data_IF_852752590876
#
_entry.id   IF_852752590876
#
_cell.length_a   1.000
_cell.length_b   1.000
_cell.length_c   1.000
_cell.angle_alpha   90.00
_cell.angle_beta   90.00
_cell.angle_gamma   90.00
#
_symmetry.space_group_name_H-M   'P 1'
#
loop_
_entity.id
_entity.type
_entity.pdbx_description
1 polymer ?
#
# COMPACT_ATOMS: atom_id res chain seq x y z
N UNK A 1 -10.96 -17.13 -39.89
CA UNK A 1 -11.07 -16.72 -38.50
C UNK A 1 -11.74 -17.45 -37.56
N UNK A 2 -12.20 -18.59 -38.35
CA UNK A 2 -12.50 -19.26 -36.87
C UNK A 2 -11.98 -20.02 -35.62
N UNK A 3 -10.71 -20.93 -35.81
CA UNK A 3 -10.06 -21.05 -34.95
C UNK A 3 -9.06 -19.89 -34.54
N UNK A 4 -8.26 -18.55 -35.06
CA UNK A 4 -7.46 -18.03 -34.77
C UNK A 4 -8.07 -17.28 -33.41
N UNK A 5 -9.66 -16.80 -33.54
CA UNK A 5 -9.81 -16.31 -32.33
C UNK A 5 -10.14 -17.34 -31.10
N UNK A 6 -10.39 -18.61 -31.38
CA UNK A 6 -10.11 -19.58 -30.21
C UNK A 6 -8.98 -19.63 -29.40
N UNK A 7 -7.78 -19.67 -30.61
CA UNK A 7 -6.31 -19.73 -29.60
C UNK A 7 -6.05 -18.26 -28.95
N UNK A 8 -6.34 -17.37 -29.65
CA UNK A 8 -6.37 -16.40 -28.64
C UNK A 8 -6.65 -15.57 -27.71
N UNK A 9 -8.48 -16.39 -27.39
CA UNK A 9 -8.95 -16.57 -26.12
C UNK A 9 -8.42 -17.37 -25.28
N UNK A 10 -7.68 -18.30 -25.78
CA UNK A 10 -7.03 -19.26 -24.88
C UNK A 10 -5.94 -18.42 -24.02
N UNK A 11 -5.15 -18.15 -25.14
CA UNK A 11 -4.05 -18.01 -24.92
C UNK A 11 -4.19 -16.64 -23.35
N UNK A 12 -5.05 -15.87 -24.06
CA UNK A 12 -5.32 -14.59 -23.22
C UNK A 12 -5.63 -15.32 -21.63
N UNK A 13 -7.16 -16.17 -21.95
CA UNK A 13 -7.63 -17.29 -20.67
C UNK A 13 -6.35 -17.41 -19.47
N UNK A 14 -4.70 -18.00 -20.24
CA UNK A 14 -3.64 -18.73 -19.56
C UNK A 14 -3.22 -17.03 -19.34
N UNK A 15 -2.72 -16.23 -19.65
CA UNK A 15 -2.28 -15.25 -19.35
C UNK A 15 -3.14 -14.30 -18.21
N UNK A 16 -4.50 -14.74 -18.06
CA UNK A 16 -5.26 -14.14 -17.14
C UNK A 16 -4.89 -14.96 -15.73
N UNK A 17 -4.50 -16.03 -15.61
CA UNK A 17 -4.13 -16.64 -14.46
C UNK A 17 -3.05 -16.75 -13.85
N UNK A 18 -2.06 -16.48 -14.49
CA UNK A 18 -0.68 -16.39 -14.55
C UNK A 18 -0.29 -14.71 -13.41
N UNK A 19 0.76 -14.94 -12.32
CA UNK A 19 1.16 -14.00 -11.22
C UNK A 19 2.41 -13.49 -12.47
N UNK A 20 2.31 -12.43 -13.59
CA UNK A 20 2.96 -12.39 -14.20
C UNK A 20 3.16 -10.17 -14.16
N UNK A 21 4.73 -10.17 -13.80
CA UNK A 21 5.30 -8.64 -13.61
C UNK A 21 4.88 -8.32 -15.17
N UNK A 22 4.80 -6.69 -14.67
CA UNK A 22 3.94 -5.79 -16.14
C UNK A 22 5.38 -6.06 -17.26
N UNK A 23 6.35 -6.02 -17.13
CA UNK A 23 7.21 -6.22 -18.45
C UNK A 23 6.94 -8.03 -18.87
N UNK A 24 7.26 -8.82 -18.25
CA UNK A 24 6.48 -9.79 -18.60
C UNK A 24 5.26 -10.20 -19.67
N UNK A 25 3.75 -9.11 -18.57
CA UNK A 25 2.76 -9.61 -19.57
C UNK A 25 2.56 -8.82 -20.67
N UNK A 26 3.49 -7.84 -20.89
CA UNK A 26 3.37 -6.63 -21.98
C UNK A 26 4.15 -7.43 -23.30
N UNK A 27 5.23 -7.96 -23.41
CA UNK A 27 5.93 -9.38 -24.15
C UNK A 27 5.04 -10.42 -24.13
N UNK A 28 4.00 -10.87 -23.59
CA UNK A 28 3.32 -12.04 -23.79
C UNK A 28 2.29 -11.56 -24.44
N UNK A 29 1.37 -10.28 -23.97
CA UNK A 29 0.08 -10.12 -24.80
C UNK A 29 0.73 -9.90 -26.35
N UNK A 30 2.28 -9.12 -26.58
CA UNK A 30 2.35 -9.07 -27.62
C UNK A 30 3.44 -10.32 -28.61
N UNK A 31 3.61 -11.43 -27.84
CA UNK A 31 3.61 -12.80 -28.49
C UNK A 31 2.46 -13.16 -28.76
N UNK A 32 1.05 -13.16 -28.11
CA UNK A 32 -0.12 -13.58 -28.30
C UNK A 32 -0.45 -13.03 -30.07
N UNK A 33 -0.45 -11.54 -30.04
CA UNK A 33 -0.86 -11.04 -30.90
C UNK A 33 0.17 -10.97 -32.07
N UNK A 34 1.31 -11.58 -32.18
CA UNK A 34 2.37 -12.14 -33.08
C UNK A 34 1.34 -13.32 -33.63
N UNK A 35 0.52 -14.12 -32.92
CA UNK A 35 -0.33 -14.96 -33.76
C UNK A 35 -0.86 -15.13 -34.29
N UNK A 36 -2.04 -13.78 -34.23
CA UNK A 36 -3.06 -13.61 -35.03
C UNK A 36 -2.99 -11.99 -35.54
N UNK A 37 -2.12 -11.07 -35.75
CA UNK A 37 -2.16 -10.37 -36.29
C UNK A 37 -0.71 -10.16 -36.93
N UNK A 38 -0.67 -9.94 -37.83
CA UNK A 38 0.85 -9.78 -38.11
C UNK A 38 1.41 -8.04 -38.20
N UNK A 39 2.79 -8.16 -37.89
CA UNK A 39 3.03 -6.39 -37.70
C UNK A 39 4.48 -6.93 -37.40
N UNK A 40 5.42 -5.53 -38.29
CA UNK A 40 6.76 -5.31 -37.51
C UNK A 40 6.97 -4.32 -36.82
N UNK A 41 6.84 -3.86 -36.20
CA UNK A 41 6.43 -2.36 -35.45
C UNK A 41 5.19 -2.07 -34.53
N UNK A 42 5.19 -2.09 -33.50
CA UNK A 42 3.78 -1.79 -32.62
C UNK A 42 4.11 -1.02 -31.38
N UNK A 43 2.95 0.09 -30.92
CA UNK A 43 3.04 0.73 -30.00
C UNK A 43 1.87 0.99 -29.42
N UNK A 44 1.97 0.87 -28.05
CA UNK A 44 0.81 0.47 -26.80
C UNK A 44 0.68 1.58 -26.41
N UNK A 45 -0.12 2.50 -26.32
CA UNK A 45 -0.21 3.85 -25.49
C UNK A 45 -1.41 3.95 -24.66
N UNK A 46 -1.46 3.96 -22.91
CA UNK A 46 -2.00 4.07 -21.90
C UNK A 46 -2.38 4.95 -21.75
N UNK A 47 -3.85 5.29 -21.11
CA UNK A 47 -4.54 6.56 -21.12
C UNK A 47 -3.89 6.52 -19.41
N UNK A 48 -3.53 8.25 -19.51
CA UNK A 48 -3.76 8.93 -17.77
C UNK A 48 -4.74 9.56 -17.61
N UNK A 49 -5.34 8.87 -16.84
CA UNK A 49 -6.68 9.84 -16.05
C UNK A 49 -6.21 11.08 -15.77
N UNK A 50 -5.11 11.45 -15.22
CA UNK A 50 -4.38 12.26 -14.29
C UNK A 50 -4.47 13.56 -14.89
N UNK A 51 -3.57 13.81 -16.91
CA UNK A 51 -3.32 14.66 -17.27
C UNK A 51 -4.14 14.23 -18.77
N UNK A 52 -5.19 13.40 -18.30
CA UNK A 52 -6.43 13.47 -19.78
C UNK A 52 -5.53 12.95 -21.10
N UNK A 53 -4.89 12.48 -21.21
CA UNK A 53 -3.93 12.21 -22.16
C UNK A 53 -3.21 10.64 -22.03
N UNK A 54 -3.52 10.09 -23.69
CA UNK A 54 -2.38 8.86 -23.50
C UNK A 54 -0.91 9.34 -24.06
N UNK A 55 -0.58 8.29 -23.65
CA UNK A 55 1.25 8.33 -22.95
C UNK A 55 2.02 6.37 -23.52
N UNK A 56 2.71 6.86 -24.52
CA UNK A 56 3.31 5.43 -24.78
C UNK A 56 3.98 4.93 -23.99
N UNK A 57 3.78 3.56 -23.49
CA UNK A 57 4.27 2.85 -22.18
C UNK A 57 4.97 1.62 -22.80
N UNK A 58 4.75 0.95 -23.93
CA UNK A 58 5.34 -0.10 -24.65
C UNK A 58 5.54 0.20 -26.43
N UNK A 59 6.80 -0.32 -27.02
CA UNK A 59 7.12 -0.35 -27.96
C UNK A 59 7.54 -1.72 -28.56
N UNK A 60 7.85 -2.24 -29.65
CA UNK A 60 8.50 -3.23 -30.05
C UNK A 60 8.49 -2.54 -31.60
N UNK A 61 10.16 -2.70 -31.95
CA UNK A 61 10.77 -2.12 -32.73
C UNK A 61 11.53 -0.83 -32.32
N UNK A 62 12.30 -0.07 -33.41
CA UNK A 62 13.02 1.00 -33.35
C UNK A 62 12.52 2.31 -33.07
N UNK A 63 11.29 2.34 -33.47
CA UNK A 63 10.40 3.74 -33.44
C UNK A 63 9.31 3.26 -32.91
N UNK A 64 8.60 4.92 -32.53
CA UNK A 64 7.44 4.88 -31.88
C UNK A 64 6.36 4.83 -32.97
N UNK A 65 5.76 4.11 -33.26
CA UNK A 65 4.67 3.92 -34.25
C UNK A 65 3.59 4.69 -34.11
N UNK A 66 3.58 5.65 -34.77
CA UNK A 66 2.06 6.73 -34.61
C UNK A 66 2.41 7.91 -36.01
N UNK A 67 1.08 7.81 -36.56
CA UNK A 67 1.66 8.82 -37.60
C UNK A 67 0.63 10.14 -37.48
N UNK A 68 1.65 10.93 -37.75
CA UNK A 68 0.87 12.67 -38.24
C UNK A 68 1.39 13.24 -36.43
N UNK A 69 2.37 12.96 -36.18
CA UNK A 69 2.75 12.87 -34.68
C UNK A 69 3.07 14.46 -34.46
N UNK A 70 3.11 15.13 -35.05
CA UNK A 70 3.29 16.68 -34.77
C UNK A 70 1.98 17.37 -34.23
N UNK A 71 0.39 16.31 -35.08
CA UNK A 71 -0.64 16.99 -34.58
C UNK A 71 -1.46 16.76 -33.60
N UNK A 72 -1.69 17.34 -32.40
CA UNK A 72 -2.77 17.64 -31.14
C UNK A 72 -3.71 17.00 -31.45
N UNK A 73 -4.42 16.13 -31.13
CA UNK A 73 -5.68 15.73 -31.18
C UNK A 73 -6.57 16.10 -29.87
N UNK A 74 -6.39 17.05 -28.95
CA UNK A 74 -6.75 17.03 -27.47
C UNK A 74 -6.14 15.73 -26.69
N UNK A 75 -6.82 14.59 -26.61
CA UNK A 75 -5.82 13.19 -26.14
C UNK A 75 -4.79 13.00 -26.16
N UNK A 76 -3.93 13.53 -27.19
CA UNK A 76 -2.79 12.80 -27.33
C UNK A 76 -2.46 13.49 -28.87
N UNK A 77 -1.15 13.40 -29.54
CA UNK A 77 -0.58 13.52 -30.99
C UNK A 77 -0.60 12.62 -31.47
N UNK A 78 -0.72 12.55 -33.12
CA UNK A 78 -1.04 11.53 -34.12
C UNK A 78 -2.28 10.77 -34.21
N UNK A 79 -2.22 9.83 -34.68
CA UNK A 79 -3.14 9.29 -35.31
C UNK A 79 -3.73 8.33 -33.56
N UNK A 80 -2.77 7.73 -32.96
CA UNK A 80 -3.31 7.59 -31.89
C UNK A 80 -3.88 8.63 -30.91
N UNK A 81 -3.76 9.84 -30.69
CA UNK A 81 -4.60 10.53 -30.49
C UNK A 81 -6.22 10.61 -30.62
N UNK A 82 -6.00 10.59 -32.36
CA UNK A 82 -7.15 10.74 -32.77
C UNK A 82 -8.14 9.21 -32.15
N UNK A 83 -7.14 8.34 -32.60
CA UNK A 83 -8.29 6.88 -32.38
C UNK A 83 -8.58 7.11 -30.70
N UNK A 84 -7.93 7.92 -29.95
CA UNK A 84 -8.04 7.81 -28.08
C UNK A 84 -9.69 8.94 -28.29
N UNK A 85 -9.91 9.63 -28.91
CA UNK A 85 -10.99 10.51 -28.80
C UNK A 85 -12.14 9.72 -29.75
N UNK A 86 -11.92 9.55 -31.07
CA UNK A 86 -12.79 8.63 -31.48
C UNK A 86 -13.58 7.53 -31.36
N UNK A 87 -12.69 7.05 -30.80
CA UNK A 87 -12.94 5.19 -30.01
C UNK A 87 -13.23 4.37 -31.13
N UNK A 88 -12.63 4.73 -32.58
CA UNK A 88 -12.42 3.72 -33.48
C UNK A 88 -11.94 3.28 -34.51
N UNK A 89 -11.44 2.03 -34.54
CA UNK A 89 -10.38 1.53 -35.71
C UNK A 89 -10.25 2.53 -36.76
N UNK A 90 -8.74 3.00 -36.62
CA UNK A 90 -7.92 3.29 -38.15
C UNK A 90 -7.23 2.57 -39.12
N UNK A 91 -7.87 2.17 -39.93
CA UNK A 91 -7.24 0.59 -40.94
C UNK A 91 -6.27 1.72 -42.04
N UNK A 92 -5.48 1.85 -42.49
CA UNK A 92 -4.67 2.22 -43.32
C UNK A 92 -3.96 0.96 -44.23
N UNK A 93 -4.61 0.44 -45.40
CA UNK A 93 -4.14 -1.28 -45.91
C UNK A 93 -2.78 -0.43 -46.46
N UNK A 94 -2.91 0.57 -47.24
CA UNK A 94 -1.99 1.17 -47.86
C UNK A 94 -1.47 2.84 -47.80
N UNK A 95 0.24 2.98 -47.50
CA UNK A 95 0.62 3.93 -46.93
C UNK A 95 1.14 4.27 -48.43
N UNK A 96 1.35 5.41 -48.87
CA UNK A 96 2.27 6.29 -50.19
C UNK A 96 3.55 6.74 -48.92
N UNK A 97 4.64 6.22 -49.37
CA UNK A 97 6.25 6.63 -48.82
C UNK A 97 6.18 8.40 -49.14
N UNK A 98 5.55 9.38 -48.32
CA UNK A 98 5.62 10.46 -48.02
C UNK A 98 6.25 10.52 -47.12
N UNK A 99 7.04 12.00 -46.50
CA UNK A 99 7.68 12.18 -45.54
C UNK A 99 7.60 11.40 -43.94
N UNK A 100 5.71 11.74 -43.63
CA UNK A 100 5.76 10.81 -42.41
C UNK A 100 5.86 9.44 -42.70
N UNK A 101 5.80 9.13 -43.44
CA UNK A 101 5.97 7.37 -43.90
C UNK A 101 7.78 7.05 -43.71
N UNK A 102 8.50 7.73 -44.72
CA UNK A 102 10.03 7.59 -44.70
C UNK A 102 10.47 7.97 -43.20
N UNK A 103 10.26 8.10 -42.65
CA UNK A 103 11.18 8.45 -41.21
C UNK A 103 10.64 6.88 -40.04
N UNK A 104 9.93 6.09 -40.91
CA UNK A 104 9.15 4.95 -39.74
C UNK A 104 9.46 3.84 -40.85
N UNK A 105 9.37 3.79 -42.17
CA UNK A 105 9.26 2.33 -42.94
C UNK A 105 8.43 1.67 -42.97
N UNK A 106 7.10 2.07 -42.60
CA UNK A 106 5.83 1.01 -42.98
C UNK A 106 5.49 1.50 -43.96
N UNK A 107 4.52 0.65 -45.02
CA UNK A 107 3.26 0.70 -45.83
C UNK A 107 2.27 0.29 -45.89
N UNK A 108 2.00 -0.28 -44.47
CA UNK A 108 0.27 -0.61 -43.93
C UNK A 108 0.90 -0.03 -42.24
N UNK A 109 -0.75 0.30 -42.05
CA UNK A 109 -0.74 0.80 -40.65
C UNK A 109 -2.07 0.74 -39.72
N UNK A 110 -2.37 0.28 -38.52
CA UNK A 110 -3.90 0.16 -37.66
C UNK A 110 -3.83 1.17 -36.56
N UNK A 111 -4.07 1.64 -36.09
CA UNK A 111 -4.94 2.05 -34.91
C UNK A 111 -6.34 1.46 -34.32
N UNK A 112 -5.92 0.88 -33.01
CA UNK A 112 -7.09 0.20 -32.12
C UNK A 112 -6.91 0.99 -30.90
N UNK A 113 -8.27 1.32 -30.65
CA UNK A 113 -8.66 1.90 -29.35
C UNK A 113 -8.64 0.73 -28.39
N UNK A 114 -7.99 0.58 -27.18
CA UNK A 114 -8.56 0.05 -26.27
C UNK A 114 -9.46 0.24 -25.13
N UNK A 115 -10.59 -0.30 -25.35
CA UNK A 115 -11.85 0.17 -24.00
C UNK A 115 -12.42 -0.61 -23.97
N UNK A 116 -13.21 -0.56 -22.35
CA UNK A 116 -14.24 -1.83 -21.61
C UNK A 116 -15.51 -0.48 -21.58
N UNK A 117 -15.93 -1.36 -22.14
CA UNK A 117 -17.99 -1.02 -22.51
C UNK A 117 -17.31 0.71 -23.05
N UNK A 118 -17.31 2.14 -22.26
CA UNK A 118 -17.38 3.32 -22.92
C UNK A 118 -16.41 3.98 -22.35
N UNK A 119 -15.15 3.20 -21.58
CA UNK A 119 -14.27 3.55 -20.53
C UNK A 119 -13.09 3.43 -21.89
N UNK A 120 -12.09 4.22 -22.15
CA UNK A 120 -10.77 4.33 -22.78
C UNK A 120 -9.95 3.92 -21.76
N UNK A 121 -9.16 2.58 -22.07
CA UNK A 121 -7.73 2.17 -21.39
C UNK A 121 -6.65 2.72 -21.87
N UNK A 122 -6.75 2.59 -23.43
CA UNK A 122 -5.61 3.07 -24.63
C UNK A 122 -5.94 3.13 -25.59
N UNK A 123 -4.36 3.14 -26.94
CA UNK A 123 -4.81 2.59 -27.97
C UNK A 123 -3.63 1.97 -28.47
N UNK A 124 -3.75 0.58 -28.67
CA UNK A 124 -2.59 -0.04 -29.85
C UNK A 124 -2.80 0.41 -31.66
N UNK A 125 -1.56 0.73 -31.47
CA UNK A 125 -0.82 0.94 -32.82
C UNK A 125 0.35 -0.25 -33.35
N UNK A 126 -0.39 -0.67 -34.80
CA UNK A 126 0.60 -1.75 -35.32
C UNK A 126 0.67 -1.58 -36.90
N UNK A 127 2.07 -1.59 -37.50
CA UNK A 127 2.44 -1.52 -38.87
C UNK A 127 2.96 -2.23 -38.85
N UNK A 128 3.22 -2.26 -40.36
CA UNK A 128 3.57 -3.77 -41.44
C UNK A 128 4.52 -2.91 -42.46
N UNK A 129 6.00 -3.48 -42.91
CA UNK A 129 6.43 -2.35 -44.01
C UNK A 129 5.83 -3.62 -45.42
N UNK A 130 4.89 -4.02 -45.08
CA UNK A 130 3.93 -4.54 -46.45
C UNK A 130 2.66 -4.02 -46.20
N UNK A 131 1.70 -3.11 -47.75
CA UNK A 131 1.06 -3.16 -47.72
C UNK A 131 -0.24 -4.05 -47.90
N UNK A 132 -1.75 -4.19 -47.75
CA UNK A 132 -2.50 -4.44 -47.61
C UNK A 132 -2.91 -5.96 -46.17
N UNK A 133 -2.00 -5.64 -45.22
CA UNK A 133 -1.58 -6.61 -44.33
C UNK A 133 -3.31 -6.26 -43.50
N UNK A 134 -3.46 -5.26 -43.21
CA UNK A 134 -5.15 -5.18 -42.38
C UNK A 134 -5.60 -4.14 -43.72
N UNK A 135 -6.88 -5.00 -43.38
CA UNK A 135 -8.39 -5.11 -44.54
C UNK A 135 -9.27 -4.39 -43.44
N UNK A 136 -10.12 -3.35 -44.09
CA UNK A 136 -11.03 -2.84 -43.85
C UNK A 136 -12.00 -3.79 -43.25
N UNK A 137 -12.50 -4.73 -44.30
CA UNK A 137 -13.18 -6.18 -43.98
C UNK A 137 -13.52 -6.67 -42.61
N UNK A 138 -11.93 -6.23 -41.87
CA UNK A 138 -11.79 -7.36 -40.68
C UNK A 138 -12.03 -6.28 -39.38
N UNK A 139 -12.80 -4.88 -39.62
CA UNK A 139 -12.82 -3.91 -38.67
C UNK A 139 -13.67 -4.41 -37.35
N UNK A 140 -14.00 -5.39 -37.21
CA UNK A 140 -14.54 -5.68 -36.02
C UNK A 140 -14.31 -6.75 -35.55
N UNK A 141 -13.26 -7.67 -36.01
CA UNK A 141 -11.85 -8.47 -35.63
C UNK A 141 -11.44 -7.60 -35.14
N UNK A 142 -10.63 -6.79 -35.16
CA UNK A 142 -9.89 -5.17 -34.60
C UNK A 142 -10.45 -4.88 -33.43
N UNK A 143 -11.80 -4.31 -33.54
CA UNK A 143 -12.35 -4.22 -32.13
C UNK A 143 -12.23 -5.00 -31.21
N UNK A 144 -12.61 -6.02 -31.38
CA UNK A 144 -12.81 -7.25 -30.65
C UNK A 144 -11.51 -8.27 -29.75
N UNK A 145 -10.23 -7.74 -30.81
CA UNK A 145 -8.90 -7.52 -30.07
C UNK A 145 -8.55 -6.78 -29.44
N UNK A 146 -9.18 -5.03 -29.89
CA UNK A 146 -8.79 -4.15 -28.68
C UNK A 146 -9.61 -4.41 -27.49
N UNK A 147 -10.61 -4.55 -27.82
CA UNK A 147 -11.23 -4.96 -26.25
C UNK A 147 -10.78 -6.07 -25.68
N UNK A 148 -10.09 -6.99 -26.10
CA UNK A 148 -9.35 -8.13 -25.38
C UNK A 148 -7.99 -7.51 -24.22
N UNK A 149 -7.25 -7.04 -25.35
CA UNK A 149 -6.28 -6.25 -24.82
C UNK A 149 -6.54 -5.23 -23.86
N UNK A 150 -7.34 -4.71 -23.81
CA UNK A 150 -7.88 -3.42 -22.70
C UNK A 150 -8.08 -4.61 -21.16
N UNK A 151 -9.63 -5.51 -21.42
CA UNK A 151 -9.59 -6.10 -20.43
C UNK A 151 -8.44 -6.60 -19.76
N UNK A 152 -7.21 -7.11 -20.39
CA UNK A 152 -5.91 -7.75 -19.75
C UNK A 152 -5.24 -6.41 -19.22
N UNK A 153 -5.34 -5.22 -19.83
CA UNK A 153 -4.35 -4.28 -19.44
C UNK A 153 -5.02 -3.48 -18.11
N UNK A 154 -6.27 -3.99 -18.52
CA UNK A 154 -7.21 -2.98 -16.68
C UNK A 154 -6.82 -4.25 -15.48
N UNK A 155 -7.02 -5.29 -15.68
CA UNK A 155 -6.70 -6.67 -15.41
C UNK A 155 -5.74 -6.17 -14.39
N UNK A 156 -3.86 -6.03 -15.09
CA UNK A 156 -3.04 -6.07 -14.29
C UNK A 156 -3.00 -4.51 -13.52
N UNK A 157 -3.82 -3.48 -14.12
CA UNK A 157 -3.39 -2.20 -13.19
C UNK A 157 -4.39 -2.72 -12.22
N UNK A 158 -5.21 -3.41 -12.29
CA UNK A 158 -6.44 -3.66 -10.52
C UNK A 158 -5.27 -4.78 -9.93
N UNK A 159 -4.78 -5.31 -10.16
CA UNK A 159 -3.63 -6.41 -9.63
C UNK A 159 -2.54 -5.65 -8.69
N UNK A 160 -1.91 -4.52 -9.74
CA UNK A 160 -1.25 -4.03 -9.06
C UNK A 160 -1.55 -2.67 -8.40
N UNK A 161 -2.48 -2.56 -8.12
CA UNK A 161 -3.37 -1.67 -7.17
C UNK A 161 -3.52 -2.50 -5.87
N UNK A 162 -3.89 -3.50 -6.15
CA UNK A 162 -4.09 -3.97 -5.25
C UNK A 162 -2.96 -4.58 -4.18
N UNK A 163 -1.82 -5.39 -5.02
CA UNK A 163 -0.89 -5.63 -3.80
C UNK A 163 -0.23 -4.24 -3.83
N UNK A 164 -0.15 -3.12 -4.08
CA UNK A 164 0.29 -1.80 -3.28
C UNK A 164 -0.70 -1.83 -2.20
N UNK A 165 -2.02 -1.33 -2.32
CA UNK A 165 -2.53 -1.33 -1.07
C UNK A 165 -2.59 -2.37 0.29
N UNK A 166 -2.80 -3.54 -0.27
CA UNK A 166 -1.96 -4.54 0.87
C UNK A 166 -0.70 -4.27 1.02
N UNK A 167 0.29 -4.29 0.86
CA UNK A 167 1.85 -3.87 1.44
C UNK A 167 1.42 -2.64 2.32
N UNK A 168 1.10 -1.82 1.91
CA UNK A 168 0.49 -0.69 2.71
C UNK A 168 -0.37 -0.90 3.79
N UNK A 169 -0.99 -1.66 4.08
CA UNK A 169 -2.24 -2.17 4.48
C UNK A 169 -1.16 -2.68 5.33
N UNK A 170 -0.42 -3.79 5.50
CA UNK A 170 0.54 -4.36 6.01
C UNK A 170 1.27 -3.81 7.39
N UNK A 171 2.19 -2.79 6.47
CA UNK A 171 2.95 -1.98 6.95
C UNK A 171 2.05 -0.60 8.31
N UNK A 172 1.23 -0.61 8.09
CA UNK A 172 0.45 0.39 8.82
C UNK A 172 0.08 -0.19 9.79
N UNK A 173 -1.07 -1.59 9.90
CA UNK A 173 -1.20 -2.65 10.67
C UNK A 173 -0.01 -2.62 11.89
N UNK A 174 1.12 -2.93 11.17
CA UNK A 174 2.42 -3.65 11.82
C UNK A 174 2.63 -2.33 13.13
N UNK A 175 2.62 -0.91 12.34
CA UNK A 175 2.73 0.48 12.77
C UNK A 175 1.90 0.82 14.36
N UNK A 176 0.82 0.16 14.01
CA UNK A 176 -0.23 0.46 14.62
C UNK A 176 -0.32 -0.65 15.85
N UNK A 177 0.34 -1.62 16.13
CA UNK A 177 0.74 -2.63 16.90
C UNK A 177 1.48 -2.39 17.34
N UNK A 178 2.69 -1.39 17.01
CA UNK A 178 3.86 -1.42 17.75
C UNK A 178 3.84 0.30 18.65
N UNK A 179 2.68 0.94 18.15
CA UNK A 179 2.43 2.16 18.84
C UNK A 179 1.68 1.81 19.96
N UNK A 180 0.66 1.17 19.73
CA UNK A 180 -0.35 0.10 21.08
C UNK A 180 0.42 -0.41 22.15
N UNK A 181 1.44 -0.84 21.64
CA UNK A 181 2.55 -2.07 22.55
C UNK A 181 3.28 -0.27 23.48
N UNK A 182 3.87 0.45 22.89
CA UNK A 182 4.51 1.87 23.09
C UNK A 182 3.60 2.41 24.25
N UNK A 183 1.91 2.58 23.62
CA UNK A 183 0.99 3.62 24.69
C UNK A 183 0.98 2.16 26.44
N UNK A 184 0.86 1.19 26.30
CA UNK A 184 0.26 0.18 27.01
C UNK A 184 1.37 0.23 28.04
N UNK A 185 2.95 0.41 27.73
CA UNK A 185 4.01 0.44 28.25
C UNK A 185 4.03 2.07 29.13
N UNK A 186 3.68 2.55 28.47
CA UNK A 186 3.32 4.41 29.09
C UNK A 186 1.97 4.16 30.16
N UNK A 187 1.07 4.31 29.73
CA UNK A 187 0.02 3.68 30.94
C UNK A 187 0.64 3.37 32.04
N UNK A 188 1.52 1.95 32.01
CA UNK A 188 1.33 1.28 33.29
C UNK A 188 3.15 1.88 33.93
N UNK A 189 3.85 2.91 33.17
CA UNK A 189 4.82 3.42 34.22
C UNK A 189 4.04 4.77 34.59
N UNK A 190 2.97 5.63 33.71
CA UNK A 190 1.90 6.63 34.62
C UNK A 190 1.56 5.89 35.91
N UNK A 191 0.95 5.19 36.05
CA UNK A 191 0.19 4.04 37.08
C UNK A 191 1.15 4.17 37.93
N UNK A 192 2.59 3.45 37.51
CA UNK A 192 3.80 3.10 38.19
C UNK A 192 3.99 4.59 39.28
N UNK A 193 4.55 5.86 38.32
CA UNK A 193 4.17 6.78 38.71
C UNK A 193 3.97 7.55 39.67
N UNK A 194 2.12 7.36 39.58
CA UNK A 194 1.31 7.63 40.76
C UNK A 194 1.80 6.68 42.37
N UNK A 195 1.67 5.74 42.10
CA UNK A 195 1.78 4.80 43.14
C UNK A 195 3.45 5.39 43.83
N UNK A 196 4.34 5.72 42.87
CA UNK A 196 5.78 5.71 44.08
C UNK A 196 5.37 7.08 44.71
N UNK A 197 4.55 7.80 44.07
CA UNK A 197 4.40 9.45 44.63
C UNK A 197 3.68 9.24 45.72
N UNK A 198 2.39 8.73 45.88
CA UNK A 198 2.02 8.26 46.80
C UNK A 198 2.56 7.99 48.07
N UNK A 199 3.04 6.60 47.92
CA UNK A 199 4.05 5.79 48.57
C UNK A 199 5.30 6.64 49.09
N UNK A 200 5.25 7.59 48.27
CA UNK A 200 6.75 8.99 49.07
C UNK A 200 5.98 9.53 50.12
N UNK A 201 4.80 10.14 49.96
CA UNK A 201 4.10 10.63 50.49
C UNK A 201 3.69 9.87 52.18
N UNK A 202 3.38 8.96 51.90
CA UNK A 202 3.37 7.57 53.30
C UNK A 202 3.83 7.31 53.55
N UNK A 203 5.34 7.17 53.53
CA UNK A 203 6.35 7.13 54.26
C UNK A 203 7.27 8.12 54.67
N UNK A 204 7.06 9.29 53.73
CA UNK A 204 7.46 10.69 54.68
C UNK A 204 7.03 11.18 55.73
N UNK A 205 5.43 10.82 55.75
CA UNK A 205 4.79 11.42 56.84
C UNK A 205 5.20 10.51 58.30
N UNK A 206 5.44 9.58 58.46
CA UNK A 206 5.74 9.38 59.35
C UNK A 206 7.13 9.07 59.78
N UNK A 207 7.69 9.36 58.53
CA UNK A 207 9.11 10.08 58.96
C UNK A 207 9.54 11.45 59.33
N UNK A 208 8.78 12.06 59.24
CA UNK A 208 9.22 13.83 59.62
C UNK A 208 8.54 13.94 60.93
N UNK A 209 8.01 12.43 61.05
CA UNK A 209 7.15 12.92 62.77
C UNK A 209 7.85 12.28 63.48
N UNK A 210 8.76 11.27 62.94
CA UNK A 210 9.92 10.66 63.91
C UNK A 210 10.90 11.75 63.91
N UNK A 211 11.55 12.27 63.19
CA UNK A 211 12.28 13.30 63.27
C UNK A 211 12.61 14.54 64.29
N UNK A 212 10.41 14.99 63.75
CA UNK A 212 10.41 15.48 64.88
C UNK A 212 10.36 15.75 66.23
N UNK A 213 9.79 14.58 66.37
CA UNK A 213 9.76 14.02 67.66
C UNK A 213 10.85 13.42 68.67
N UNK A 214 12.30 12.93 67.83
CA UNK A 214 13.64 13.18 68.42
C UNK A 214 14.27 13.64 68.46
N UNK A 215 14.02 15.03 67.81
CA UNK A 215 14.23 16.40 67.84
C UNK A 215 13.86 17.11 69.00
N UNK A 216 12.62 17.17 69.39
CA UNK A 216 12.13 17.48 70.47
C UNK A 216 12.65 16.70 71.67
N UNK A 217 12.78 15.82 71.54
CA UNK A 217 13.27 14.94 72.97
C UNK A 217 14.44 15.33 73.37
N UNK A 218 15.38 14.97 72.05
CA UNK A 218 16.94 15.62 72.08
C UNK A 218 16.86 17.17 72.45
N UNK A 219 16.14 18.19 72.36
CA UNK A 219 16.38 19.59 72.36
C UNK A 219 15.59 19.85 74.45
N UNK A 220 14.97 19.17 74.95
CA UNK A 220 13.98 18.81 76.09
C UNK A 220 14.76 17.86 77.20
N UNK A 221 15.82 17.20 76.88
CA UNK A 221 16.03 15.61 77.57
C UNK A 221 16.25 16.29 79.15
N UNK A 222 17.01 17.16 79.58
CA UNK A 222 17.24 17.38 80.86
C UNK A 222 16.28 18.09 81.54
N UNK A 223 14.81 18.12 81.05
CA UNK A 223 13.57 18.80 81.65
C UNK A 223 12.28 17.50 81.93
N UNK A 224 12.58 16.63 80.86
CA UNK A 224 11.85 15.85 80.61
C UNK A 224 11.81 14.48 81.89
N UNK A 225 10.53 14.16 82.88
CA UNK A 225 10.08 13.02 83.25
C UNK A 225 10.98 11.74 82.05
N UNK A 226 11.31 10.60 82.87
CA UNK A 226 11.00 9.31 82.56
C UNK A 226 9.74 9.04 81.79
N UNK A 227 8.36 8.76 82.21
CA UNK A 227 7.55 8.66 81.40
C UNK A 227 7.25 9.59 80.39
N UNK A 228 7.67 10.68 79.88
CA UNK A 228 7.34 11.24 78.72
C UNK A 228 8.34 11.24 77.41
N UNK A 229 10.07 10.87 78.68
CA UNK A 229 10.62 9.80 77.46
C UNK A 229 10.43 8.50 76.59
N UNK A 230 9.98 7.67 77.67
CA UNK A 230 9.12 6.58 77.44
C UNK A 230 8.03 6.72 76.22
N UNK A 231 7.17 7.90 76.34
CA UNK A 231 6.06 8.26 75.57
C UNK A 231 6.86 8.43 74.06
N UNK A 232 7.24 9.29 73.57
CA UNK A 232 8.31 9.50 72.85
C UNK A 232 8.97 8.46 71.97
N UNK A 233 9.75 7.50 73.05
CA UNK A 233 9.98 6.30 72.10
C UNK A 233 8.99 5.66 71.33
N UNK A 234 7.83 5.27 72.68
CA UNK A 234 7.13 4.44 72.15
C UNK A 234 6.15 5.16 70.33
N UNK A 235 6.25 6.84 70.82
CA UNK A 235 5.62 7.19 69.39
C UNK A 235 6.64 6.97 68.53
N UNK A 236 7.91 7.24 68.49
CA UNK A 236 9.15 6.81 67.46
C UNK A 236 8.57 5.43 66.73
N UNK A 237 8.23 5.06 67.70
CA UNK A 237 8.49 3.09 67.13
C UNK A 237 7.45 2.55 66.81
N UNK A 238 5.58 3.47 66.98
CA UNK A 238 4.89 3.24 65.90
C UNK A 238 5.11 3.45 64.76
N UNK A 239 5.53 5.37 64.67
CA UNK A 239 5.73 5.36 63.25
C UNK A 239 6.82 4.68 62.61
N UNK A 240 7.67 4.05 63.05
CA UNK A 240 8.75 2.96 62.57
C UNK A 240 8.02 1.88 61.96
N UNK A 241 6.87 1.13 62.87
CA UNK A 241 5.99 0.02 62.38
C UNK A 241 5.37 0.48 61.28
N UNK A 242 4.74 1.80 61.23
CA UNK A 242 3.83 1.97 60.36
C UNK A 242 4.37 2.44 58.60
N UNK A 243 5.89 3.21 58.61
CA UNK A 243 6.56 2.69 57.46
C UNK A 243 7.12 1.35 57.11
N UNK A 244 7.78 -0.09 57.78
CA UNK A 244 7.65 -1.22 57.59
C UNK A 244 6.70 -1.52 57.42
N UNK A 245 5.33 -1.00 57.85
CA UNK A 245 4.46 -1.84 56.91
C UNK A 245 4.17 -1.44 55.63
N UNK A 246 4.42 -0.01 55.12
CA UNK A 246 4.32 0.26 53.85
C UNK A 246 5.19 -0.11 52.76
N UNK A 247 6.82 -0.35 53.39
CA UNK A 247 7.75 -0.81 52.73
C UNK A 247 7.45 -2.15 52.24
N UNK A 248 6.88 -3.28 53.14
CA UNK A 248 6.74 -4.40 53.32
C UNK A 248 5.40 -4.67 52.36
N UNK A 249 4.67 -3.67 51.98
CA UNK A 249 3.49 -3.96 51.31
C UNK A 249 4.05 -3.64 49.75
N UNK A 250 4.92 -2.75 49.57
CA UNK A 250 5.59 -2.50 48.18
C UNK A 250 6.71 -3.95 47.69
N UNK A 251 7.37 -4.50 48.91
CA UNK A 251 8.25 -5.52 48.27
C UNK A 251 7.43 -6.39 47.71
N UNK A 252 6.06 -6.99 48.19
CA UNK A 252 5.24 -8.14 47.52
C UNK A 252 4.86 -6.92 45.97
N UNK A 253 4.29 -6.20 46.39
CA UNK A 253 3.87 -5.91 44.50
C UNK A 253 5.06 -5.81 43.57
N UNK A 254 6.23 -5.83 43.92
CA UNK A 254 7.32 -6.10 42.80
C UNK A 254 7.46 -7.86 42.91
N UNK A 255 7.10 -8.55 43.67
CA UNK A 255 7.38 -9.89 43.84
C UNK A 255 6.08 -10.52 42.26
N UNK A 256 4.91 -9.76 42.45
CA UNK A 256 3.90 -9.99 41.05
C UNK A 256 4.11 -9.66 39.84
N UNK A 257 5.51 -8.76 39.86
CA UNK A 257 5.60 -8.73 38.34
C UNK A 257 6.68 -9.65 37.68
N UNK A 258 7.30 -10.87 38.26
CA UNK A 258 8.01 -11.85 37.70
C UNK A 258 7.01 -13.42 37.91
N UNK A 259 5.96 -13.34 38.02
CA UNK A 259 4.46 -14.12 37.43
C UNK A 259 4.32 -13.42 35.96
N UNK A 260 5.05 -13.64 34.91
CA UNK A 260 4.36 -13.91 33.37
C UNK A 260 2.89 -13.79 33.54
N UNK A 261 1.98 -12.61 33.71
CA UNK A 261 0.86 -12.64 32.77
C UNK A 261 0.46 -12.86 31.02
N UNK A 262 0.95 -14.09 30.92
CA UNK A 262 0.12 -14.46 29.75
C UNK A 262 -1.20 -14.46 30.19
N UNK A 263 -1.25 -13.20 29.22
CA UNK A 263 -3.34 -12.40 28.97
C UNK A 263 -3.61 -13.16 27.70
N UNK A 264 -4.14 -14.38 27.56
CA UNK A 264 -4.68 -14.83 26.09
C UNK A 264 -5.45 -13.98 25.69
N UNK A 265 -5.03 -13.11 24.70
CA UNK A 265 -5.81 -12.19 24.12
C UNK A 265 -6.85 -12.87 23.22
N UNK A 266 -7.82 -13.43 24.07
CA UNK A 266 -9.26 -14.03 23.35
C UNK A 266 -9.87 -13.34 22.12
N UNK A 267 -9.26 -13.68 20.74
CA UNK A 267 -10.12 -13.34 19.77
C UNK A 267 -11.46 -13.28 20.04
N UNK A 268 -12.13 -11.79 19.92
CA UNK A 268 -13.83 -11.97 19.64
C UNK A 268 -13.60 -12.72 18.10
N UNK A 269 -15.02 -13.98 18.08
CA UNK A 269 -15.33 -13.99 17.09
C UNK A 269 -16.16 -13.38 16.82
N UNK A 270 -16.67 -12.58 15.43
CA UNK A 270 -17.73 -11.73 14.76
C UNK A 270 -18.35 -13.05 14.58
N UNK A 271 -20.11 -12.62 14.75
CA UNK A 271 -20.83 -13.69 14.14
C UNK A 271 -21.02 -13.54 12.81
N UNK A 272 -20.72 -15.01 12.24
CA UNK A 272 -21.29 -14.63 10.68
C UNK A 272 -22.58 -14.75 10.59
N UNK A 273 -23.25 -13.73 9.99
CA UNK A 273 -24.43 -13.71 9.22
C UNK A 273 -24.30 -14.01 7.62
#
# INVERSE_FOLDING_TARGET
>A
MGKVGYSLFHDISNLMLEDVSWDKLFESIFNIMENTISFTACTLFLYDAKEDRIVPKYKRGNVIVDLVSDFDFGKGKGIAGWTSVNQRPIILPSLERTRACQDNGFSSFLSIPLRIENKLIGVLNLAHERPEVYKLEYRKDYETLGNYVAVLIEKVQMKSKLEKQNRILKKTLRRLKDLQAELVEKEKLAAIGEIVVTINHEINNPLTSIINIAEILEYSLPALSIEKIRESIRAILEQSKRIRKVTYKLSQLRELKDQKYFGDIKMIKLPEE
#
